data_IF_706776388245
#
_entry.id   IF_706776388245
#
_cell.length_a   1.000
_cell.length_b   1.000
_cell.length_c   1.000
_cell.angle_alpha   90.00
_cell.angle_beta   90.00
_cell.angle_gamma   90.00
#
_symmetry.space_group_name_H-M   'P 1'
#
loop_
_entity.id
_entity.type
_entity.pdbx_description
1 polymer ?
#
# COMPACT_ATOMS: atom_id res chain seq x y z
N UNK A 1 -53.30 -42.11 -78.84
CA UNK A 1 -52.28 -42.98 -79.70
C UNK A 1 -51.11 -42.62 -78.62
N UNK A 2 -50.21 -44.09 -78.83
CA UNK A 2 -49.04 -44.00 -78.22
C UNK A 2 -47.94 -43.03 -78.03
N UNK A 3 -48.19 -42.24 -79.02
CA UNK A 3 -47.71 -40.74 -79.29
C UNK A 3 -47.83 -39.89 -77.97
N UNK A 4 -48.93 -40.12 -77.53
CA UNK A 4 -49.34 -39.08 -76.85
C UNK A 4 -49.10 -39.30 -75.39
N UNK A 5 -48.95 -40.14 -74.92
CA UNK A 5 -48.68 -40.88 -73.59
C UNK A 5 -46.92 -41.00 -73.32
N UNK A 6 -46.10 -41.40 -74.63
CA UNK A 6 -44.87 -41.48 -74.67
C UNK A 6 -44.00 -40.17 -73.60
N UNK A 7 -44.15 -38.50 -73.93
CA UNK A 7 -44.19 -37.26 -73.41
C UNK A 7 -44.33 -37.35 -72.06
N UNK A 8 -45.27 -37.82 -71.56
CA UNK A 8 -46.01 -37.85 -69.91
C UNK A 8 -45.19 -38.51 -69.10
N UNK A 9 -45.27 -39.91 -69.60
CA UNK A 9 -44.20 -41.43 -69.12
C UNK A 9 -42.91 -40.82 -68.80
N UNK A 10 -41.82 -40.31 -69.77
CA UNK A 10 -40.42 -39.86 -69.84
C UNK A 10 -40.48 -38.41 -68.73
N UNK A 11 -41.87 -37.76 -68.70
CA UNK A 11 -41.90 -36.32 -67.90
C UNK A 11 -41.72 -36.63 -66.06
N UNK A 12 -42.77 -37.59 -66.28
CA UNK A 12 -43.20 -38.58 -65.15
C UNK A 12 -41.76 -38.94 -64.23
N UNK A 13 -41.10 -40.10 -65.11
CA UNK A 13 -40.12 -40.68 -64.72
C UNK A 13 -39.11 -39.81 -64.45
N UNK A 14 -38.61 -38.37 -64.81
CA UNK A 14 -37.46 -37.88 -64.65
C UNK A 14 -37.59 -36.76 -63.55
N UNK A 15 -38.88 -36.64 -62.76
CA UNK A 15 -39.51 -35.96 -61.84
C UNK A 15 -39.14 -36.62 -60.81
N UNK A 16 -39.81 -37.80 -60.92
CA UNK A 16 -39.25 -39.06 -60.13
C UNK A 16 -37.81 -38.87 -60.08
N UNK A 17 -36.97 -39.50 -60.94
CA UNK A 17 -35.65 -39.86 -60.56
C UNK A 17 -34.63 -38.69 -59.67
N UNK A 18 -35.55 -37.49 -60.38
CA UNK A 18 -35.27 -35.82 -59.57
C UNK A 18 -35.28 -36.03 -58.27
N UNK A 19 -36.63 -35.93 -57.58
CA UNK A 19 -37.03 -36.26 -56.17
C UNK A 19 -36.82 -37.45 -55.56
N UNK A 20 -35.93 -38.40 -56.15
CA UNK A 20 -35.63 -39.88 -55.26
C UNK A 20 -33.79 -39.05 -55.57
N UNK A 21 -33.51 -38.30 -55.61
CA UNK A 21 -31.76 -37.89 -55.97
C UNK A 21 -32.20 -37.34 -54.42
N UNK A 22 -32.94 -35.89 -54.58
CA UNK A 22 -33.16 -34.73 -53.63
C UNK A 22 -33.46 -35.62 -52.39
N UNK A 23 -34.35 -36.40 -51.91
CA UNK A 23 -34.24 -37.31 -51.08
C UNK A 23 -32.75 -37.71 -50.30
N UNK A 24 -32.43 -38.85 -51.66
CA UNK A 24 -31.29 -39.57 -50.96
C UNK A 24 -30.33 -38.45 -51.08
N UNK A 25 -30.21 -36.90 -51.68
CA UNK A 25 -29.17 -36.20 -51.23
C UNK A 25 -29.14 -35.68 -49.78
N UNK A 26 -30.88 -35.24 -49.29
CA UNK A 26 -31.64 -34.96 -48.07
C UNK A 26 -30.91 -36.07 -46.62
N UNK A 27 -31.05 -37.10 -47.24
CA UNK A 27 -30.68 -38.10 -46.36
C UNK A 27 -29.14 -38.63 -45.82
N UNK A 28 -28.14 -37.84 -46.78
CA UNK A 28 -26.62 -38.26 -46.73
C UNK A 28 -26.28 -37.05 -45.77
N UNK A 29 -27.55 -35.55 -45.95
CA UNK A 29 -27.08 -34.53 -45.03
C UNK A 29 -28.07 -34.73 -43.43
N UNK A 30 -28.87 -35.34 -43.73
CA UNK A 30 -29.25 -35.96 -42.35
C UNK A 30 -28.51 -36.51 -41.47
N UNK A 31 -27.82 -37.14 -42.31
CA UNK A 31 -26.61 -38.38 -41.04
C UNK A 31 -25.44 -37.56 -40.88
N UNK A 32 -25.53 -36.94 -41.91
CA UNK A 32 -23.78 -35.76 -41.88
C UNK A 32 -23.92 -34.95 -40.42
N UNK A 33 -25.16 -34.10 -40.70
CA UNK A 33 -25.59 -33.47 -39.77
C UNK A 33 -25.76 -34.01 -38.17
N UNK A 34 -25.93 -34.91 -38.22
CA UNK A 34 -26.47 -35.81 -37.15
C UNK A 34 -25.11 -36.21 -36.64
N UNK A 35 -23.77 -36.67 -37.27
CA UNK A 35 -23.02 -37.14 -37.28
C UNK A 35 -22.00 -35.83 -36.19
N UNK A 36 -22.11 -34.71 -36.59
CA UNK A 36 -21.39 -33.09 -36.31
C UNK A 36 -22.24 -33.17 -35.05
N UNK A 37 -23.45 -33.20 -34.75
CA UNK A 37 -24.32 -33.36 -33.47
C UNK A 37 -23.80 -33.71 -32.53
N UNK A 38 -23.81 -34.92 -32.97
CA UNK A 38 -23.37 -36.11 -31.85
C UNK A 38 -21.56 -35.85 -31.38
N UNK A 39 -20.70 -35.64 -32.06
CA UNK A 39 -19.61 -34.95 -31.71
C UNK A 39 -19.48 -34.06 -31.25
N UNK A 40 -20.44 -32.43 -31.43
CA UNK A 40 -20.42 -31.30 -30.67
C UNK A 40 -20.93 -31.74 -29.41
N UNK A 41 -21.92 -32.68 -29.52
CA UNK A 41 -22.39 -33.24 -28.29
C UNK A 41 -21.41 -33.73 -26.93
N UNK A 42 -20.74 -34.63 -27.39
CA UNK A 42 -19.96 -35.19 -26.75
C UNK A 42 -18.74 -34.26 -26.30
N UNK A 43 -18.32 -33.56 -27.15
CA UNK A 43 -17.59 -32.63 -26.51
C UNK A 43 -17.67 -31.87 -25.81
N UNK A 44 -19.22 -31.46 -25.63
CA UNK A 44 -19.59 -30.19 -24.71
C UNK A 44 -19.70 -30.81 -23.29
N UNK A 45 -20.25 -32.74 -23.34
CA UNK A 45 -20.38 -32.81 -21.99
C UNK A 45 -18.61 -33.00 -21.26
N UNK A 46 -17.62 -33.24 -22.48
CA UNK A 46 -16.32 -33.47 -21.74
C UNK A 46 -15.80 -31.81 -21.47
N UNK A 47 -15.91 -31.04 -21.98
CA UNK A 47 -15.64 -29.71 -21.33
C UNK A 47 -16.32 -29.30 -19.94
N UNK A 48 -17.53 -29.72 -20.10
CA UNK A 48 -18.27 -29.48 -18.84
C UNK A 48 -18.06 -30.26 -17.52
N UNK A 49 -17.74 -31.56 -17.55
CA UNK A 49 -17.03 -32.59 -17.25
C UNK A 49 -15.72 -31.87 -16.78
N UNK A 50 -14.83 -31.38 -16.94
CA UNK A 50 -13.43 -30.78 -17.22
C UNK A 50 -13.60 -29.45 -16.29
N UNK A 51 -14.51 -28.45 -16.59
CA UNK A 51 -14.97 -27.41 -16.42
C UNK A 51 -15.56 -27.26 -14.58
N UNK A 52 -16.09 -28.63 -13.99
CA UNK A 52 -15.91 -29.28 -12.91
C UNK A 52 -15.32 -29.38 -12.19
N UNK A 53 -14.67 -30.28 -12.92
CA UNK A 53 -13.05 -30.26 -11.73
C UNK A 53 -12.26 -29.00 -11.47
N UNK A 54 -11.98 -28.56 -12.73
CA UNK A 54 -11.23 -27.31 -12.27
C UNK A 54 -11.83 -25.95 -11.85
N UNK A 55 -13.28 -26.05 -11.40
CA UNK A 55 -13.65 -25.44 -10.49
C UNK A 55 -13.62 -25.93 -8.90
N UNK A 56 -13.88 -27.78 -8.94
CA UNK A 56 -13.66 -27.77 -7.47
C UNK A 56 -11.94 -27.59 -7.42
N UNK A 57 -10.67 -27.55 -7.90
CA UNK A 57 -9.38 -27.30 -7.57
C UNK A 57 -9.11 -25.90 -7.27
N UNK A 58 -9.91 -24.96 -8.00
CA UNK A 58 -9.72 -23.36 -7.99
C UNK A 58 -10.22 -23.41 -6.24
N UNK A 59 -11.62 -23.70 -6.29
CA UNK A 59 -12.08 -24.39 -4.75
C UNK A 59 -11.13 -24.34 -3.77
N UNK A 60 -10.59 -25.40 -4.02
CA UNK A 60 -10.12 -26.42 -2.62
C UNK A 60 -8.54 -25.33 -2.45
N UNK A 61 -7.63 -24.98 -3.68
CA UNK A 61 -6.56 -24.05 -3.84
C UNK A 61 -6.93 -22.22 -2.92
N UNK A 62 -7.85 -22.28 -3.02
CA UNK A 62 -8.49 -21.16 -2.54
C UNK A 62 -8.82 -21.16 -1.02
N UNK A 63 -9.05 -22.03 -0.47
CA UNK A 63 -8.92 -22.24 0.58
C UNK A 63 -7.70 -22.99 1.29
N UNK A 64 -6.93 -23.34 0.83
CA UNK A 64 -5.78 -24.13 1.25
C UNK A 64 -5.13 -22.21 1.51
N UNK A 65 -5.11 -21.23 0.28
CA UNK A 65 -4.23 -20.13 0.32
C UNK A 65 -5.02 -19.35 1.35
N UNK A 66 -6.67 -19.19 1.81
CA UNK A 66 -6.99 -18.72 3.34
C UNK A 66 -6.28 -18.83 4.31
N UNK A 67 -6.24 -20.71 4.34
CA UNK A 67 -5.70 -20.65 5.70
C UNK A 67 -3.93 -20.60 5.68
N UNK A 68 -3.67 -20.62 5.06
CA UNK A 68 -1.98 -20.26 5.01
C UNK A 68 -1.90 -18.66 5.36
N UNK A 69 -2.67 -17.69 4.86
CA UNK A 69 -2.62 -16.46 4.68
C UNK A 69 -2.99 -15.71 6.42
N UNK A 70 -4.61 -16.89 7.03
CA UNK A 70 -4.53 -16.76 8.19
C UNK A 70 -3.19 -17.16 9.53
N UNK A 71 -3.07 -18.60 9.04
CA UNK A 71 -1.92 -19.04 9.91
C UNK A 71 -0.10 -17.83 9.95
N UNK A 72 -0.19 -17.45 8.39
CA UNK A 72 1.03 -16.35 8.48
C UNK A 72 1.19 -15.01 9.26
N UNK A 73 -0.22 -14.47 9.36
CA UNK A 73 -0.53 -13.11 9.71
C UNK A 73 -0.46 -13.67 11.32
N UNK A 74 -1.49 -14.96 11.80
CA UNK A 74 -1.10 -15.38 13.05
C UNK A 74 0.06 -15.22 13.94
N UNK A 75 0.93 -16.40 12.90
CA UNK A 75 2.27 -16.41 13.65
C UNK A 75 2.92 -15.14 13.57
N UNK A 76 3.31 -14.09 12.06
CA UNK A 76 3.49 -12.96 12.16
C UNK A 76 3.00 -11.85 13.41
N UNK A 77 2.02 -12.10 13.51
CA UNK A 77 1.21 -11.13 14.88
C UNK A 77 1.94 -11.43 15.95
N UNK A 78 1.75 -12.57 16.17
CA UNK A 78 2.22 -13.20 17.84
C UNK A 78 3.72 -13.13 18.08
N UNK A 79 4.94 -13.33 17.25
CA UNK A 79 6.24 -13.22 17.02
C UNK A 79 6.69 -11.93 17.01
N UNK A 80 5.79 -10.86 16.22
CA UNK A 80 6.53 -9.41 16.08
C UNK A 80 5.98 -8.53 17.18
N UNK A 81 4.98 -9.34 17.84
CA UNK A 81 4.20 -8.46 18.75
C UNK A 81 5.27 -9.15 20.47
N UNK A 82 5.99 -10.09 20.13
CA UNK A 82 6.63 -10.58 21.78
C UNK A 82 8.34 -9.80 21.24
N UNK A 83 8.78 -9.53 19.66
CA UNK A 83 9.65 -8.95 19.21
C UNK A 83 9.75 -7.73 19.63
N UNK A 84 8.63 -6.84 19.50
CA UNK A 84 8.40 -5.74 19.81
C UNK A 84 8.15 -4.76 21.81
N UNK A 85 7.70 -5.98 21.98
CA UNK A 85 8.23 -6.27 23.40
C UNK A 85 9.58 -5.87 24.07
N UNK A 86 10.05 -7.20 23.43
CA UNK A 86 11.48 -7.35 23.71
C UNK A 86 12.46 -6.58 22.76
N UNK A 87 12.23 -6.02 22.42
CA UNK A 87 12.92 -4.94 21.86
C UNK A 87 12.68 -3.41 22.75
N UNK A 88 12.04 -3.62 23.20
CA UNK A 88 12.28 -1.96 24.52
C UNK A 88 13.42 -2.05 25.09
N UNK A 89 14.02 -3.27 25.61
CA UNK A 89 15.36 -3.63 25.86
C UNK A 89 16.53 -2.81 25.22
N UNK A 90 17.42 -1.93 25.53
CA UNK A 90 18.97 -1.78 24.44
C UNK A 90 19.38 -2.85 24.42
N UNK A 91 19.79 -4.08 25.36
CA UNK A 91 20.96 -5.39 25.49
C UNK A 91 19.97 -5.92 24.04
N UNK A 92 18.30 -5.87 24.22
CA UNK A 92 18.10 -6.75 23.06
C UNK A 92 18.01 -6.39 21.59
N UNK A 93 18.55 -4.96 21.60
CA UNK A 93 18.63 -4.56 20.48
C UNK A 93 20.16 -4.64 19.87
N UNK A 94 20.70 -4.87 20.98
CA UNK A 94 22.56 -4.77 20.47
C UNK A 94 22.67 -6.73 20.20
N UNK A 95 21.86 -7.54 20.81
CA UNK A 95 21.44 -8.86 20.30
C UNK A 95 21.15 -8.90 19.24
N UNK A 96 20.14 -8.22 19.12
CA UNK A 96 19.20 -7.99 17.27
C UNK A 96 20.55 -7.83 16.22
N UNK A 97 21.22 -6.33 16.80
CA UNK A 97 21.89 -6.34 15.58
C UNK A 97 23.06 -7.14 15.62
N UNK A 98 23.31 -7.92 16.49
CA UNK A 98 24.90 -8.92 15.88
C UNK A 98 24.23 -10.18 15.49
N UNK A 99 22.95 -10.36 15.43
CA UNK A 99 22.05 -11.44 14.54
C UNK A 99 22.52 -10.63 12.88
N UNK A 100 21.21 -11.28 12.44
CA UNK A 100 21.16 -11.06 10.57
C UNK A 100 19.49 -9.96 10.74
N UNK A 101 19.58 -8.78 10.98
CA UNK A 101 18.67 -7.96 10.71
C UNK A 101 18.02 -7.66 9.52
N UNK A 102 18.80 -7.25 8.35
CA UNK A 102 18.64 -7.03 6.85
C UNK A 102 17.32 -8.06 6.62
N UNK A 103 16.76 -9.04 6.42
CA UNK A 103 16.02 -9.97 6.36
C UNK A 103 14.84 -9.42 6.50
N UNK A 104 14.69 -9.12 8.15
CA UNK A 104 13.56 -8.42 8.92
C UNK A 104 13.06 -7.34 8.53
N UNK A 105 13.94 -6.56 8.17
CA UNK A 105 13.80 -4.98 7.88
C UNK A 105 13.36 -5.38 6.08
N UNK A 106 14.18 -5.90 5.44
CA UNK A 106 13.46 -6.39 4.21
C UNK A 106 11.73 -6.10 3.86
N UNK A 107 11.44 -7.71 4.85
CA UNK A 107 9.95 -7.88 5.49
C UNK A 107 9.33 -7.14 5.83
N UNK A 108 9.22 -6.22 7.02
CA UNK A 108 8.69 -5.25 7.62
C UNK A 108 8.59 -3.97 6.59
N UNK A 109 9.91 -3.63 5.66
CA UNK A 109 9.19 -2.65 4.45
C UNK A 109 8.34 -2.97 4.14
N UNK A 110 8.53 -4.29 3.25
CA UNK A 110 7.36 -4.88 1.84
C UNK A 110 5.76 -4.87 2.60
N UNK A 111 5.99 -5.08 4.00
CA UNK A 111 4.33 -5.82 4.43
C UNK A 111 4.10 -4.56 4.28
N UNK A 112 5.00 -3.37 5.26
CA UNK A 112 4.37 -1.96 5.43
C UNK A 112 3.85 -1.18 3.84
N UNK A 113 4.78 -1.52 2.88
CA UNK A 113 4.12 -0.91 1.90
C UNK A 113 2.78 -1.63 1.21
N UNK A 114 2.98 -2.88 1.22
CA UNK A 114 1.60 -3.79 0.89
C UNK A 114 0.55 -3.84 1.07
N UNK A 115 0.34 -3.18 2.74
CA UNK A 115 -0.30 -3.46 3.46
C UNK A 115 -1.22 -1.66 2.98
N UNK A 116 0.10 -0.69 3.00
CA UNK A 116 -0.68 0.81 2.58
C UNK A 116 -1.73 1.09 1.77
N UNK A 117 -0.92 0.26 0.56
CA UNK A 117 -1.28 -0.17 -0.81
C UNK A 117 -2.17 -0.39 -0.49
N UNK A 118 -3.06 -1.47 -0.31
CA UNK A 118 -4.15 -2.24 0.23
C UNK A 118 -5.32 -1.09 1.11
N UNK A 119 -4.96 -0.48 1.95
CA UNK A 119 -5.50 0.55 2.63
C UNK A 119 -5.96 1.87 1.37
N UNK A 120 -5.27 2.01 0.68
CA UNK A 120 -5.36 3.41 -0.33
C UNK A 120 -6.36 2.76 -1.03
N UNK A 121 -6.67 1.64 -2.04
CA UNK A 121 -7.17 0.93 -3.13
C UNK A 121 -8.74 0.46 -2.34
N UNK A 122 -9.02 0.08 -1.07
CA UNK A 122 -10.49 -0.36 -0.73
C UNK A 122 -11.09 1.17 -0.51
N UNK A 123 -12.36 1.37 -1.41
CA UNK A 123 -13.11 2.35 -1.99
C UNK A 123 -13.86 2.85 -0.31
N UNK A 124 -14.20 1.83 0.96
CA UNK A 124 -15.08 1.93 1.80
C UNK A 124 -14.22 2.23 3.02
N UNK A 125 -14.47 3.25 4.10
CA UNK A 125 -14.00 3.49 5.51
C UNK A 125 -13.95 2.35 5.87
N UNK A 126 -12.68 2.16 6.62
CA UNK A 126 -12.55 0.69 7.32
C UNK A 126 -13.13 1.04 8.69
N UNK A 127 -13.68 0.13 8.89
CA UNK A 127 -14.41 -0.27 9.95
C UNK A 127 -13.80 -1.38 11.08
N UNK A 128 -12.79 -2.11 10.75
CA UNK A 128 -12.16 -2.66 11.77
C UNK A 128 -10.60 -2.03 11.93
N UNK A 129 -10.31 -1.50 12.94
CA UNK A 129 -9.09 -0.96 13.06
C UNK A 129 -8.22 -1.68 14.27
N UNK A 130 -8.51 -3.47 14.35
CA UNK A 130 -8.55 -4.41 15.13
C UNK A 130 -8.11 -5.59 14.04
N UNK A 131 -8.24 -5.85 13.04
CA UNK A 131 -7.40 -6.97 12.68
C UNK A 131 -6.33 -7.58 13.06
N UNK A 132 -5.72 -8.65 13.00
CA UNK A 132 -4.28 -9.57 13.08
C UNK A 132 -3.27 -8.58 12.36
N UNK A 133 -3.66 -8.38 11.13
CA UNK A 133 -3.30 -7.44 10.35
C UNK A 133 -2.58 -6.23 10.07
N UNK A 134 -3.36 -5.65 10.97
CA UNK A 134 -3.14 -4.18 11.53
C UNK A 134 -2.09 -4.37 12.87
N UNK A 135 -2.34 -5.21 13.55
CA UNK A 135 -1.07 -5.42 14.64
C UNK A 135 -0.29 -5.92 14.40
N UNK A 136 0.28 -6.88 13.47
CA UNK A 136 1.32 -7.49 12.44
C UNK A 136 2.09 -6.16 11.93
N UNK A 137 1.92 -5.46 11.53
CA UNK A 137 1.95 -3.82 10.71
C UNK A 137 2.41 -2.93 12.14
N UNK A 138 1.50 -2.49 13.32
CA UNK A 138 1.57 -1.92 14.26
C UNK A 138 3.21 -2.50 15.16
N UNK A 139 3.42 -3.91 14.86
CA UNK A 139 3.97 -4.48 15.50
C UNK A 139 5.80 -4.52 14.71
N UNK A 140 5.76 -4.44 13.80
CA UNK A 140 6.52 -4.64 12.43
C UNK A 140 7.21 -2.73 12.94
N UNK A 141 6.39 -2.09 12.69
CA UNK A 141 6.67 -0.72 12.96
C UNK A 141 7.22 -0.18 13.76
N UNK A 142 7.10 -0.69 15.15
CA UNK A 142 7.34 -0.40 16.65
C UNK A 142 8.44 -1.42 16.77
N UNK A 143 9.15 -2.07 16.19
CA UNK A 143 10.22 -2.94 16.17
C UNK A 143 11.24 -2.03 16.16
N UNK A 144 11.24 -1.33 14.20
CA UNK A 144 12.04 -0.14 13.85
C UNK A 144 11.85 0.82 14.64
N UNK A 145 10.77 1.69 15.19
CA UNK A 145 11.02 2.41 16.55
C UNK A 145 11.62 2.10 16.93
N UNK A 146 11.58 1.35 17.68
CA UNK A 146 12.44 0.83 18.90
C UNK A 146 13.71 0.81 18.43
N UNK A 147 14.48 -0.26 17.10
CA UNK A 147 15.57 0.13 16.83
C UNK A 147 16.58 1.74 17.11
N UNK A 148 15.33 2.23 16.62
CA UNK A 148 15.94 4.02 16.00
C UNK A 148 16.19 4.47 17.26
N UNK A 149 15.46 4.15 18.67
CA UNK A 149 15.77 4.80 19.77
C UNK A 149 17.02 4.37 20.20
N UNK A 150 17.65 3.26 19.96
CA UNK A 150 18.65 3.57 20.49
C UNK A 150 20.01 3.67 19.12
N UNK A 151 21.40 3.99 20.34
CA UNK A 151 22.40 4.85 19.32
C UNK A 151 22.95 3.69 18.09
N UNK A 152 23.13 2.39 18.11
CA UNK A 152 23.77 1.35 17.37
C UNK A 152 23.14 1.10 16.28
N UNK A 153 21.41 1.02 17.39
CA UNK A 153 20.39 1.14 15.94
C UNK A 153 20.09 1.86 15.12
N UNK A 154 20.32 3.25 15.08
CA UNK A 154 20.42 4.62 14.23
C UNK A 154 21.54 4.23 13.64
N UNK A 155 22.73 4.32 14.10
CA UNK A 155 24.22 4.22 13.28
C UNK A 155 23.89 3.15 12.16
N UNK A 156 23.43 1.37 12.62
CA UNK A 156 22.59 0.67 11.84
C UNK A 156 22.11 1.01 10.31
N UNK A 157 20.77 1.82 10.71
CA UNK A 157 19.95 2.23 10.13
C UNK A 157 19.88 3.18 9.34
N UNK A 158 20.87 3.93 9.56
CA UNK A 158 21.55 5.45 9.04
C UNK A 158 22.45 5.27 7.68
N UNK A 159 23.11 3.33 7.83
CA UNK A 159 24.28 2.83 7.32
C UNK A 159 24.13 1.96 5.89
N UNK A 160 22.98 1.81 6.27
CA UNK A 160 22.67 0.26 6.00
C UNK A 160 21.41 -0.13 5.78
N UNK A 161 20.51 0.74 5.86
CA UNK A 161 18.85 0.16 5.51
C UNK A 161 18.38 1.35 4.79
N UNK A 162 18.88 2.12 4.53
CA UNK A 162 18.37 3.22 3.73
C UNK A 162 17.16 3.04 2.88
N UNK A 163 17.17 2.04 2.33
CA UNK A 163 15.71 1.23 1.69
C UNK A 163 14.73 1.09 2.48
N UNK A 164 14.69 1.44 4.04
CA UNK A 164 13.54 0.98 4.48
C UNK A 164 12.88 2.84 4.95
N UNK A 165 14.57 3.36 5.33
CA UNK A 165 13.99 4.74 5.44
C UNK A 165 13.27 5.59 4.31
N UNK A 166 13.40 5.56 3.12
CA UNK A 166 13.28 6.20 2.13
C UNK A 166 11.59 5.16 1.87
N UNK A 167 11.42 4.33 2.67
CA UNK A 167 9.97 3.27 2.35
C UNK A 167 8.82 4.10 3.64
N UNK A 168 9.81 4.38 4.43
CA UNK A 168 8.72 5.48 5.51
C UNK A 168 8.56 6.14 4.85
N UNK A 169 9.62 7.35 4.44
CA UNK A 169 9.10 8.68 4.02
C UNK A 169 8.11 8.24 2.92
N UNK A 170 8.44 7.49 1.82
CA UNK A 170 7.05 7.32 0.86
C UNK A 170 5.66 6.92 1.04
N UNK A 171 5.51 5.85 2.54
CA UNK A 171 4.55 5.07 2.78
C UNK A 171 3.92 6.72 3.88
N UNK A 172 4.57 7.57 4.45
CA UNK A 172 3.91 8.32 5.00
C UNK A 172 3.16 9.64 3.89
N UNK A 173 4.21 9.51 3.03
CA UNK A 173 3.95 10.46 1.67
C UNK A 173 2.00 10.20 1.04
N UNK A 174 1.89 8.66 0.93
CA UNK A 174 0.77 7.92 -0.01
C UNK A 174 -0.07 7.63 0.89
N UNK A 175 -0.19 7.87 2.38
CA UNK A 175 -0.98 7.53 3.60
C UNK A 175 -1.91 9.07 3.42
N UNK A 176 -3.17 8.70 3.23
CA UNK A 176 -4.49 9.50 2.75
C UNK A 176 -4.63 9.81 4.55
N UNK A 177 -4.85 11.00 4.81
CA UNK A 177 -5.28 12.21 6.05
C UNK A 177 -5.94 11.42 6.88
N UNK A 178 -5.92 11.30 8.51
CA UNK A 178 -6.84 10.18 9.26
C UNK A 178 -6.59 8.73 9.04
N UNK A 179 -6.10 8.67 7.89
CA UNK A 179 -6.11 6.16 7.92
C UNK A 179 -4.96 6.50 8.72
N UNK A 180 -5.52 5.15 9.89
CA UNK A 180 -3.92 4.32 10.49
C UNK A 180 -3.72 5.24 10.88
N UNK A 181 -3.85 6.33 12.16
CA UNK A 181 -2.66 7.63 12.79
C UNK A 181 -1.67 6.84 13.74
N UNK A 182 -2.07 5.93 14.28
CA UNK A 182 -1.20 4.96 14.77
C UNK A 182 0.55 4.52 14.72
N UNK A 183 0.12 4.11 13.14
CA UNK A 183 0.93 3.48 12.33
C UNK A 183 1.77 4.81 11.51
N UNK A 184 1.29 5.68 11.46
CA UNK A 184 2.05 7.24 11.25
C UNK A 184 2.94 7.96 11.95
N UNK A 185 2.05 7.76 13.41
CA UNK A 185 3.01 8.21 14.62
C UNK A 185 4.42 6.92 14.94
N UNK A 186 4.35 5.72 14.50
CA UNK A 186 5.61 4.52 14.62
C UNK A 186 6.85 5.26 13.63
N UNK A 187 6.09 5.07 12.37
CA UNK A 187 7.06 5.76 11.50
C UNK A 187 7.76 7.23 11.47
N UNK A 188 7.19 8.28 12.08
CA UNK A 188 7.43 9.61 12.16
C UNK A 188 8.30 9.78 13.65
N UNK A 189 8.12 8.63 14.54
CA UNK A 189 8.78 8.39 15.74
C UNK A 189 10.20 8.05 15.18
N UNK A 190 9.88 6.87 14.15
CA UNK A 190 11.58 5.99 14.24
C UNK A 190 12.53 7.12 13.26
N UNK A 191 11.61 8.05 12.23
CA UNK A 191 12.31 8.81 11.66
C UNK A 191 13.06 10.07 12.64
N UNK A 192 12.18 10.85 13.36
CA UNK A 192 12.75 11.53 14.49
C UNK A 192 13.82 10.78 15.21
N UNK A 193 13.51 9.79 15.34
CA UNK A 193 14.85 8.77 16.34
C UNK A 193 16.26 8.76 15.51
N UNK A 194 16.11 8.82 13.56
CA UNK A 194 17.67 8.61 12.83
C UNK A 194 17.79 10.25 13.47
N UNK A 195 16.92 11.07 13.23
CA UNK A 195 17.36 12.51 12.73
C UNK A 195 18.38 13.02 14.27
N UNK A 196 18.57 12.38 15.38
CA UNK A 196 19.18 12.55 16.38
C UNK A 196 20.67 12.12 16.20
N UNK A 197 21.01 11.60 15.15
CA UNK A 197 22.53 11.30 14.63
C UNK A 197 22.75 12.08 13.57
N UNK A 198 23.79 12.56 13.57
CA UNK A 198 24.71 13.06 12.47
C UNK A 198 24.48 12.52 10.82
N UNK A 199 24.62 11.59 11.16
CA UNK A 199 23.74 10.79 9.94
C UNK A 199 22.98 10.64 9.05
N UNK A 200 22.28 10.26 10.10
CA UNK A 200 20.74 9.89 10.03
C UNK A 200 19.94 11.71 9.62
N UNK A 201 20.48 12.19 10.38
CA UNK A 201 20.23 13.78 9.71
C UNK A 201 20.33 14.53 8.50
N UNK A 202 21.46 14.39 8.06
CA UNK A 202 21.60 14.42 7.16
C UNK A 202 21.04 13.70 6.13
N UNK A 203 20.88 12.26 6.23
CA UNK A 203 20.67 11.39 4.81
C UNK A 203 18.79 11.90 5.25
N UNK A 204 17.84 12.05 6.08
CA UNK A 204 16.61 12.70 5.90
C UNK A 204 16.77 13.78 5.59
N UNK A 205 17.25 14.97 5.49
CA UNK A 205 17.23 16.14 5.45
C UNK A 205 17.68 16.67 3.83
N UNK A 206 18.39 15.33 3.30
CA UNK A 206 18.82 15.37 1.60
C UNK A 206 17.31 15.08 1.11
N UNK A 207 16.69 14.33 1.51
CA UNK A 207 15.50 14.10 0.84
C UNK A 207 14.19 14.87 0.15
N UNK A 208 14.17 15.32 -1.00
CA UNK A 208 13.42 16.01 -1.57
C UNK A 208 12.40 16.45 -1.50
N UNK A 209 11.50 15.46 -0.86
CA UNK A 209 10.45 15.45 -0.65
C UNK A 209 9.57 16.03 0.56
N UNK A 210 10.78 16.03 1.94
CA UNK A 210 10.69 16.08 3.50
C UNK A 210 9.86 17.03 3.62
N UNK A 211 10.16 18.18 3.24
CA UNK A 211 9.17 19.61 3.68
C UNK A 211 7.57 19.24 2.84
N UNK A 212 7.24 19.19 1.82
CA UNK A 212 6.15 19.10 1.61
C UNK A 212 5.25 17.95 2.30
N UNK A 213 5.76 16.70 2.39
CA UNK A 213 5.62 15.56 3.44
C UNK A 213 5.26 16.44 4.93
N UNK A 214 5.84 16.75 5.42
CA UNK A 214 5.85 17.63 6.83
C UNK A 214 4.73 18.63 6.93
N UNK A 215 4.16 19.31 5.62
CA UNK A 215 3.39 20.49 5.42
C UNK A 215 1.89 20.00 5.31
N UNK A 216 1.64 18.37 5.01
CA UNK A 216 0.84 17.20 4.68
C UNK A 216 0.63 17.32 5.77
N UNK A 217 1.48 16.60 6.24
CA UNK A 217 1.21 15.43 7.88
C UNK A 217 0.80 16.46 8.74
N UNK A 218 1.25 18.09 8.59
CA UNK A 218 0.43 19.43 9.85
C UNK A 218 -1.08 19.37 9.76
N UNK A 219 -1.69 18.56 8.27
CA UNK A 219 -2.93 18.85 8.23
C UNK A 219 -3.51 17.76 8.78
N UNK A 220 -2.86 16.79 9.01
CA UNK A 220 -3.59 15.60 9.26
C UNK A 220 -4.59 15.62 10.69
N UNK A 221 -6.12 15.08 10.70
CA UNK A 221 -6.91 15.39 11.92
C UNK A 221 -6.57 14.69 13.07
N UNK A 222 -5.49 14.18 13.45
CA UNK A 222 -4.79 13.41 14.42
C UNK A 222 -4.17 14.11 14.72
N UNK A 223 -4.14 15.01 16.34
CA UNK A 223 -3.17 15.22 16.99
C UNK A 223 -1.66 14.85 17.25
N UNK A 224 -1.77 13.34 17.44
CA UNK A 224 -0.68 12.86 17.46
C UNK A 224 0.58 12.62 16.62
N UNK A 225 -0.40 12.64 15.13
CA UNK A 225 0.57 12.69 14.03
C UNK A 225 1.10 14.31 13.49
N UNK A 226 0.29 15.52 13.73
CA UNK A 226 0.67 16.58 13.70
C UNK A 226 1.89 17.17 14.96
N UNK A 227 2.15 16.33 16.22
CA UNK A 227 2.79 16.63 17.45
C UNK A 227 4.31 15.92 16.61
N UNK A 228 4.96 14.49 16.47
CA UNK A 228 5.32 14.12 15.82
C UNK A 228 5.96 14.16 14.30
N UNK A 229 4.94 15.02 13.49
CA UNK A 229 5.76 16.34 12.37
C UNK A 229 6.23 17.20 12.87
N UNK A 230 5.89 17.89 13.79
CA UNK A 230 6.60 18.98 13.88
C UNK A 230 7.53 18.75 14.87
N UNK A 231 8.27 17.72 15.73
CA UNK A 231 9.23 17.10 16.46
C UNK A 231 10.44 16.71 15.47
N UNK A 232 9.63 15.89 14.01
CA UNK A 232 10.37 16.01 13.20
C UNK A 232 11.00 17.03 12.34
N UNK A 233 10.22 17.86 12.76
CA UNK A 233 10.48 19.69 12.02
C UNK A 233 12.00 20.37 12.92
N UNK A 234 11.10 20.47 14.00
CA UNK A 234 12.85 20.67 15.06
C UNK A 234 13.87 20.12 15.18
N UNK A 235 13.83 18.82 14.74
CA UNK A 235 15.27 17.74 14.83
C UNK A 235 16.27 18.26 13.36
N UNK A 236 15.27 19.08 12.41
CA UNK A 236 15.26 19.78 11.48
C UNK A 236 15.98 21.28 11.43
N UNK A 237 15.67 22.02 12.48
CA UNK A 237 15.40 23.68 12.59
C UNK A 237 17.17 23.50 13.34
N UNK A 238 17.58 22.72 14.54
CA UNK A 238 18.03 22.74 15.29
C UNK A 238 19.44 22.89 14.77
N UNK A 239 19.97 22.25 13.68
CA UNK A 239 20.83 22.57 12.46
C UNK A 239 21.02 23.22 11.60
N UNK A 240 22.28 24.10 11.76
CA UNK A 240 22.03 25.44 10.80
C UNK A 240 22.88 24.98 9.53
N UNK A 241 23.35 23.92 9.27
CA UNK A 241 23.93 23.46 7.55
C UNK A 241 22.60 22.79 7.12
N UNK A 242 21.84 22.53 7.74
CA UNK A 242 20.29 22.06 7.14
C UNK A 242 19.06 23.14 6.92
N UNK A 243 19.54 24.03 7.80
CA UNK A 243 18.17 25.08 7.66
C UNK A 243 19.11 25.90 6.64
N UNK A 244 20.15 26.29 6.36
CA UNK A 244 20.87 26.92 5.39
C UNK A 244 20.12 26.87 3.78
N UNK A 245 20.11 25.05 3.64
CA UNK A 245 20.21 24.52 2.80
C UNK A 245 18.74 24.55 2.41
N UNK A 246 17.80 24.35 3.09
CA UNK A 246 16.24 24.24 3.18
C UNK A 246 15.51 26.08 3.33
N UNK A 247 16.18 26.99 3.92
CA UNK A 247 15.29 28.00 4.05
C UNK A 247 14.58 29.25 2.98
N UNK A 248 14.94 28.78 2.22
CA UNK A 248 14.14 29.12 0.63
C UNK A 248 13.01 28.84 0.35
N UNK A 249 13.03 26.94 0.59
CA UNK A 249 11.35 26.26 0.00
C UNK A 249 11.07 26.34 1.36
N UNK A 250 11.50 25.78 2.78
CA UNK A 250 10.56 26.63 3.69
C UNK A 250 9.89 28.02 3.94
N UNK A 251 10.19 29.09 3.07
CA UNK A 251 9.86 30.38 2.94
C UNK A 251 8.92 30.67 1.94
N UNK A 252 8.75 29.84 1.12
CA UNK A 252 8.61 30.12 0.00
C UNK A 252 6.70 29.22 -0.21
N UNK A 253 6.59 27.96 0.85
CA UNK A 253 5.73 27.00 0.64
C UNK A 253 5.49 26.44 2.02
N UNK A 254 6.17 26.50 3.22
CA UNK A 254 5.46 25.96 4.10
C UNK A 254 4.72 26.53 5.36
N UNK A 255 3.65 25.85 6.07
CA UNK A 255 2.24 26.62 6.14
C UNK A 255 2.38 27.46 7.57
N UNK A 256 2.81 28.11 7.60
CA UNK A 256 3.45 28.98 9.21
C UNK A 256 1.94 29.15 9.36
N UNK A 257 0.98 29.81 9.12
CA UNK A 257 -0.26 30.07 9.42
C UNK A 257 -1.00 28.78 10.39
N UNK A 258 -0.79 26.96 10.03
CA UNK A 258 -0.82 25.94 10.94
C UNK A 258 -0.36 25.73 11.88
N UNK A 259 0.90 26.08 11.67
CA UNK A 259 1.94 26.02 12.97
C UNK A 259 1.27 27.21 14.29
N UNK A 260 0.46 27.98 13.92
CA UNK A 260 0.49 29.36 14.54
C UNK A 260 -0.74 28.48 14.90
N UNK A 261 -1.76 27.98 14.46
CA UNK A 261 -3.16 27.53 14.93
C UNK A 261 -2.69 26.13 15.64
N UNK A 262 -1.75 25.58 15.80
CA UNK A 262 -1.65 24.38 16.53
C UNK A 262 -0.62 24.59 17.89
N UNK A 263 -0.30 25.70 18.43
CA UNK A 263 0.14 27.06 19.16
C UNK A 263 -1.02 27.21 20.02
N UNK A 264 -2.19 26.90 19.46
CA UNK A 264 -3.71 27.29 19.92
C UNK A 264 -4.19 26.07 20.32
N UNK A 265 -3.88 24.73 20.10
CA UNK A 265 -4.57 23.40 20.38
C UNK A 265 -4.46 23.75 21.96
N UNK A 266 -5.91 22.73 21.95
CA UNK A 266 -6.30 21.99 23.41
C UNK A 266 -5.49 20.72 23.41
N UNK A 267 -4.30 20.44 23.09
CA UNK A 267 -3.63 19.13 23.27
C UNK A 267 -2.41 20.03 23.94
N UNK A 268 -2.34 19.81 25.05
CA UNK A 268 -1.08 20.71 25.78
C UNK A 268 0.66 20.46 25.44
N UNK A 269 0.43 18.98 25.12
CA UNK A 269 2.04 19.04 24.05
C UNK A 269 2.78 19.06 23.00
N UNK A 270 1.13 19.48 21.86
CA UNK A 270 1.38 19.37 20.58
C UNK A 270 1.40 21.00 20.80
N UNK A 271 0.69 21.97 21.72
CA UNK A 271 0.70 23.23 22.03
C UNK A 271 2.14 24.06 22.30
N UNK A 272 2.53 23.20 23.14
CA UNK A 272 3.92 23.92 23.53
C UNK A 272 5.46 23.43 22.27
N UNK A 273 4.80 22.25 21.67
CA UNK A 273 5.92 22.17 20.98
C UNK A 273 5.45 23.01 19.60
N UNK A 274 4.08 23.27 19.13
CA UNK A 274 4.29 24.45 18.30
C UNK A 274 4.70 25.71 18.73
N UNK A 275 4.38 26.03 19.68
CA UNK A 275 4.97 27.49 20.61
C UNK A 275 6.32 27.46 20.34
N UNK A 276 7.25 26.01 20.50
CA UNK A 276 8.72 25.93 20.64
C UNK A 276 9.29 26.39 19.41
N UNK A 277 8.31 25.65 18.65
CA UNK A 277 8.71 25.29 16.65
C UNK A 277 8.59 26.85 16.21
N UNK A 278 8.13 27.83 16.66
CA UNK A 278 7.84 29.35 16.50
C UNK A 278 8.95 29.92 16.50
N UNK A 279 9.33 29.95 17.53
CA UNK A 279 10.20 30.42 18.65
C UNK A 279 11.72 30.23 17.81
N UNK A 280 11.85 28.82 17.39
CA UNK A 280 13.02 28.15 16.50
C UNK A 280 13.21 28.96 15.18
N UNK A 281 11.64 29.14 14.92
CA UNK A 281 11.52 29.67 13.17
C UNK A 281 12.08 31.16 13.34
N UNK A 282 11.38 31.59 14.53
CA UNK A 282 11.81 33.31 14.72
C UNK A 282 13.50 33.45 14.90
N UNK A 283 14.29 32.60 15.50
CA UNK A 283 15.97 32.61 15.56
C UNK A 283 16.61 32.34 13.93
N UNK A 284 15.66 31.48 13.06
CA UNK A 284 16.09 31.49 11.95
C UNK A 284 15.52 32.48 11.03
N UNK A 285 15.04 33.75 11.51
CA UNK A 285 14.58 34.81 10.56
C UNK A 285 13.27 34.53 9.27
N UNK A 286 12.91 33.22 9.70
CA UNK A 286 11.92 32.62 8.63
C UNK A 286 10.05 33.21 8.95
N UNK A 287 10.02 33.72 10.10
CA UNK A 287 9.15 33.88 10.59
C UNK A 287 8.60 35.92 10.25
N UNK A 288 9.50 36.45 9.62
CA UNK A 288 9.17 37.43 9.10
C UNK A 288 8.63 38.25 7.79
N UNK A 289 7.68 37.26 7.36
CA UNK A 289 6.88 37.89 6.46
C UNK A 289 5.63 37.50 6.87
N UNK A 290 4.72 37.50 8.04
CA UNK A 290 3.51 37.45 8.76
C UNK A 290 3.08 38.70 9.16
N UNK A 291 4.00 39.73 9.26
CA UNK A 291 3.85 40.80 9.94
C UNK A 291 3.74 41.90 8.78
N UNK A 292 3.50 41.57 7.58
CA UNK A 292 3.46 42.88 6.46
C UNK A 292 2.31 42.30 5.64
N UNK A 293 1.21 41.55 6.29
CA UNK A 293 -0.09 41.16 5.76
C UNK A 293 -1.43 41.86 6.81
N UNK A 294 -1.14 42.56 7.38
CA UNK A 294 -1.90 43.60 8.56
C UNK A 294 -1.73 44.88 8.80
N UNK A 295 -0.47 45.71 7.91
CA UNK A 295 -0.81 46.69 7.22
C UNK A 295 -1.10 47.45 6.39
N UNK A 296 -2.05 47.71 5.92
CA UNK A 296 -2.40 48.96 4.85
C UNK A 296 -3.79 47.70 4.55
N UNK A 297 -4.45 48.85 4.64
CA UNK A 297 -6.09 49.26 3.89
C UNK A 297 -7.53 47.80 4.17
#
# INVERSE_FOLDING_TARGET
TLRELMPKFLYCYIVKKRSDREQQQQREDCLHIRSRLDVALSECQRERQEKLVLKQQLCECREELQQQKAFCTELGTASCTLLWSASQREEAIKDILAGKLEPFLSIAGQTLETFIKFLNDEAKPQQSCNSKEHHLVLALAGVVTNIAAVSCGRDFLSSSAHILLDTLLQLLYLMKPGVFPKLKVLMLMALYNITISVNGLKLISESPGLLPLLSTLLEDPDPEVCLQSLRLLQSLLLEREVMSHMTTDFRRSFPLSRIHHLASSRHPALKQTAQETLEDLHTHNISCLCSLAYVEF
#
